data_IF_913415090988
#
_entry.id   IF_913415090988
#
_cell.length_a   1.000
_cell.length_b   1.000
_cell.length_c   1.000
_cell.angle_alpha   90.00
_cell.angle_beta   90.00
_cell.angle_gamma   90.00
#
_symmetry.space_group_name_H-M   'P 1'
#
loop_
_entity.id
_entity.type
_entity.pdbx_description
1 polymer ?
#
# COMPACT_ATOMS: atom_id res chain seq x y z
N UNK A 1 31.75 68.89 67.80
CA UNK A 1 32.00 68.64 66.27
C UNK A 1 32.49 67.44 65.90
N UNK A 2 33.74 67.12 66.36
CA UNK A 2 34.69 66.06 66.66
C UNK A 2 33.93 64.22 66.31
N UNK A 3 33.40 64.61 68.02
CA UNK A 3 31.74 63.69 68.12
C UNK A 3 31.03 63.71 67.53
N UNK A 4 30.54 64.52 66.79
CA UNK A 4 29.54 64.49 66.08
C UNK A 4 29.77 63.49 64.67
N UNK A 5 31.34 64.07 63.60
CA UNK A 5 31.87 63.65 62.59
C UNK A 5 32.33 62.22 62.97
N UNK A 6 33.07 62.04 64.25
CA UNK A 6 33.33 60.41 64.21
C UNK A 6 32.11 59.44 64.57
N UNK A 7 30.66 59.99 64.87
CA UNK A 7 29.24 59.77 64.97
C UNK A 7 28.58 59.01 63.69
N UNK A 8 29.04 59.85 63.04
CA UNK A 8 28.58 60.24 61.36
C UNK A 8 29.35 58.97 60.64
N UNK A 9 30.73 58.77 60.66
CA UNK A 9 31.68 58.03 59.83
C UNK A 9 31.00 56.16 60.63
N UNK A 10 30.65 56.32 61.62
CA UNK A 10 30.94 54.85 62.31
C UNK A 10 29.19 54.47 61.85
N UNK A 11 28.33 55.17 61.62
CA UNK A 11 26.74 55.08 61.32
C UNK A 11 27.18 54.60 59.64
N UNK A 12 28.06 55.63 59.07
CA UNK A 12 28.51 55.02 57.46
C UNK A 12 28.93 53.81 57.23
N UNK A 13 29.41 53.20 58.06
CA UNK A 13 30.12 52.11 58.07
C UNK A 13 29.54 51.02 58.44
N UNK A 14 28.81 51.28 59.29
CA UNK A 14 27.41 50.27 60.07
C UNK A 14 26.67 50.16 58.41
N UNK A 15 26.13 51.24 58.01
CA UNK A 15 25.50 51.14 56.93
C UNK A 15 25.83 50.80 55.93
N UNK A 16 27.51 50.39 55.16
CA UNK A 16 28.13 50.09 54.06
C UNK A 16 28.17 48.39 55.21
N UNK A 17 28.78 47.64 56.01
CA UNK A 17 28.11 46.53 56.63
C UNK A 17 27.20 45.70 56.92
N UNK A 18 25.92 46.78 56.69
CA UNK A 18 24.62 45.94 56.58
C UNK A 18 24.33 44.99 55.33
N UNK A 19 24.64 44.02 55.61
CA UNK A 19 24.94 43.02 54.30
C UNK A 19 23.61 42.94 53.72
N UNK A 20 22.44 43.49 53.62
CA UNK A 20 21.02 43.16 53.02
C UNK A 20 20.74 43.42 51.63
N UNK A 21 21.74 44.39 51.46
CA UNK A 21 21.42 44.77 49.60
C UNK A 21 22.49 43.51 49.37
N UNK A 22 23.72 42.97 49.57
CA UNK A 22 24.09 42.21 49.32
C UNK A 22 23.65 40.64 49.11
N UNK A 23 23.02 40.26 50.06
CA UNK A 23 21.89 39.24 49.94
C UNK A 23 20.43 39.05 49.48
N UNK A 24 20.32 40.48 48.56
CA UNK A 24 19.34 40.34 47.93
C UNK A 24 19.52 40.18 46.11
N UNK A 25 20.97 40.70 46.45
CA UNK A 25 21.19 40.70 44.66
C UNK A 25 21.42 39.32 44.85
N UNK A 26 22.50 38.20 45.58
CA UNK A 26 22.74 36.99 45.54
C UNK A 26 21.26 36.34 45.52
N UNK A 27 20.24 36.52 46.24
CA UNK A 27 18.77 35.79 46.01
C UNK A 27 18.27 36.02 44.38
N UNK A 28 19.00 37.37 43.78
CA UNK A 28 18.43 37.26 42.24
C UNK A 28 19.37 36.34 41.55
N UNK A 29 20.60 36.55 41.86
CA UNK A 29 21.76 35.60 41.31
C UNK A 29 21.22 34.64 41.65
N UNK A 30 21.28 33.57 42.40
CA UNK A 30 20.39 32.50 42.68
C UNK A 30 18.94 31.93 42.32
N UNK A 31 18.25 32.92 42.02
CA UNK A 31 17.02 32.53 41.46
C UNK A 31 16.56 32.57 40.13
N UNK A 32 17.79 33.16 39.41
CA UNK A 32 17.93 33.54 38.09
C UNK A 32 18.92 32.41 37.32
N UNK A 33 19.74 31.88 38.26
CA UNK A 33 20.26 30.40 37.65
C UNK A 33 19.77 29.26 38.34
N UNK A 34 19.06 29.60 39.14
CA UNK A 34 17.92 28.11 39.17
C UNK A 34 16.82 27.76 38.03
N UNK A 35 16.38 29.44 37.61
CA UNK A 35 15.51 29.19 36.62
C UNK A 35 15.81 28.86 35.46
N UNK A 36 17.24 29.29 35.18
CA UNK A 36 17.60 28.38 33.95
C UNK A 36 18.26 26.70 33.93
N UNK A 37 18.42 26.28 35.59
CA UNK A 37 18.82 24.84 35.42
C UNK A 37 17.48 24.25 35.53
N UNK A 38 16.12 24.94 35.74
CA UNK A 38 15.20 24.67 36.20
C UNK A 38 14.25 24.53 33.91
N UNK A 39 14.45 25.12 33.32
CA UNK A 39 14.46 25.39 32.39
C UNK A 39 15.35 24.23 31.46
N UNK A 40 15.87 24.01 31.76
CA UNK A 40 17.40 22.87 31.35
C UNK A 40 17.07 21.55 30.93
N UNK A 41 16.41 21.09 32.86
CA UNK A 41 15.95 19.92 32.76
C UNK A 41 14.58 20.09 32.03
N UNK A 42 13.82 20.80 32.43
CA UNK A 42 12.37 20.81 31.46
C UNK A 42 12.00 20.40 30.00
N UNK A 43 13.23 21.01 29.37
CA UNK A 43 13.55 20.54 28.08
C UNK A 43 14.36 19.20 27.32
N UNK A 44 15.34 18.47 28.96
CA UNK A 44 15.47 17.66 27.80
C UNK A 44 14.41 16.42 28.75
N UNK A 45 13.54 16.92 29.52
CA UNK A 45 12.87 15.54 29.83
C UNK A 45 11.69 15.68 28.29
N UNK A 46 11.33 16.96 28.55
CA UNK A 46 10.08 17.03 26.80
C UNK A 46 10.73 16.06 25.51
N UNK A 47 12.59 16.54 25.59
CA UNK A 47 13.17 15.56 24.51
C UNK A 47 12.86 13.83 24.77
N UNK A 48 13.04 13.51 25.93
CA UNK A 48 13.20 12.15 26.64
C UNK A 48 11.70 11.47 25.88
N UNK A 49 10.71 12.30 26.43
CA UNK A 49 9.16 11.68 26.33
C UNK A 49 9.29 11.88 25.40
N UNK A 50 9.34 12.70 24.11
CA UNK A 50 8.99 12.64 22.94
C UNK A 50 9.84 11.55 22.17
N UNK A 51 11.08 11.37 22.13
CA UNK A 51 12.09 10.24 21.81
C UNK A 51 11.26 8.88 22.28
N UNK A 52 10.95 8.85 23.40
CA UNK A 52 10.00 7.65 24.46
C UNK A 52 8.61 7.40 22.85
N UNK A 53 8.03 8.24 22.86
CA UNK A 53 6.83 8.12 22.23
C UNK A 53 6.86 7.55 21.03
N UNK A 54 8.48 7.98 19.95
CA UNK A 54 8.82 8.19 18.61
C UNK A 54 9.16 6.31 18.54
N UNK A 55 9.87 5.84 19.34
CA UNK A 55 10.32 4.61 19.78
C UNK A 55 8.97 3.78 19.65
N UNK A 56 8.00 3.84 20.83
CA UNK A 56 6.96 2.99 20.65
C UNK A 56 5.89 2.81 19.61
N UNK A 57 5.95 4.68 18.88
CA UNK A 57 5.24 4.72 17.78
C UNK A 57 5.84 3.61 16.21
N UNK A 58 7.85 4.08 16.49
CA UNK A 58 8.25 2.89 15.28
C UNK A 58 8.13 1.39 15.44
N UNK A 59 7.85 0.52 16.66
CA UNK A 59 8.10 -0.07 17.14
C UNK A 59 6.36 -0.75 17.08
N UNK A 60 5.60 -0.10 17.16
CA UNK A 60 3.93 -0.60 16.40
C UNK A 60 3.96 -0.79 15.29
N UNK A 61 4.58 0.74 14.27
CA UNK A 61 4.35 0.58 13.09
C UNK A 61 5.14 -0.92 12.62
N UNK A 62 6.63 -1.09 13.08
CA UNK A 62 7.11 -2.01 12.59
C UNK A 62 6.45 -3.31 12.45
N UNK A 63 6.00 -3.69 13.57
CA UNK A 63 4.97 -4.69 13.74
C UNK A 63 3.24 -4.88 12.86
N UNK A 64 2.72 -3.57 12.30
CA UNK A 64 2.18 -3.43 11.52
C UNK A 64 2.87 -3.45 10.61
N UNK A 65 3.40 -3.43 9.77
CA UNK A 65 4.46 -3.67 8.44
C UNK A 65 4.16 -5.13 8.12
N UNK A 66 4.81 -6.03 9.50
CA UNK A 66 5.33 -7.10 9.36
C UNK A 66 4.05 -7.89 9.00
N UNK A 67 2.90 -7.72 9.81
CA UNK A 67 1.87 -8.53 9.78
C UNK A 67 1.02 -7.84 8.12
N UNK A 68 0.86 -7.07 7.69
CA UNK A 68 0.54 -6.72 5.76
C UNK A 68 1.44 -7.06 5.45
N UNK A 69 2.90 -7.73 5.27
CA UNK A 69 3.72 -8.03 4.41
C UNK A 69 2.82 -9.64 4.67
N UNK A 70 2.81 -10.28 5.76
CA UNK A 70 2.98 -11.51 6.06
C UNK A 70 1.46 -12.10 5.24
N UNK A 71 0.65 -10.64 5.39
CA UNK A 71 -1.15 -11.22 4.80
C UNK A 71 -0.81 -10.77 3.40
N UNK A 72 -0.10 -10.30 2.81
CA UNK A 72 0.07 -10.46 1.18
C UNK A 72 0.94 -11.32 0.66
N UNK A 73 1.54 -11.84 1.48
CA UNK A 73 2.55 -13.43 1.48
C UNK A 73 1.86 -14.31 1.03
N UNK A 74 0.84 -14.25 1.99
CA UNK A 74 -0.71 -15.51 2.19
C UNK A 74 -1.28 -15.46 1.17
N UNK A 75 -1.43 -14.29 0.69
CA UNK A 75 -2.71 -14.03 -0.73
C UNK A 75 -2.35 -14.34 -1.77
N UNK A 76 -0.76 -14.36 -1.72
CA UNK A 76 0.03 -14.61 -3.30
C UNK A 76 0.24 -15.67 -3.02
N UNK A 77 0.90 -16.62 -1.96
CA UNK A 77 0.64 -18.20 -2.21
C UNK A 77 -0.11 -18.49 -2.45
N UNK A 78 -1.76 -18.34 -2.00
CA UNK A 78 -3.12 -18.70 -2.00
C UNK A 78 -3.37 -18.71 -3.69
N UNK A 79 -2.94 -17.38 -4.22
CA UNK A 79 -3.19 -17.48 -5.86
C UNK A 79 -2.36 -18.12 -6.57
N UNK A 80 -1.08 -18.05 -6.27
CA UNK A 80 0.03 -19.21 -6.78
C UNK A 80 -0.48 -20.61 -6.68
N UNK A 81 -1.23 -21.16 -5.98
CA UNK A 81 -1.78 -22.41 -5.56
C UNK A 81 -2.59 -22.70 -6.40
N UNK A 82 -3.96 -21.68 -6.18
CA UNK A 82 -4.80 -21.76 -7.15
C UNK A 82 -4.29 -21.44 -8.86
N UNK A 83 -3.43 -21.16 -9.36
CA UNK A 83 -2.72 -20.94 -10.42
C UNK A 83 -2.07 -22.67 -10.76
N UNK A 84 -1.84 -23.01 -9.91
CA UNK A 84 -0.99 -24.49 -10.22
C UNK A 84 -2.27 -25.57 -10.20
N UNK A 85 -3.15 -24.99 -9.77
CA UNK A 85 -4.86 -25.84 -10.09
C UNK A 85 -5.38 -25.55 -11.24
N UNK A 86 -5.16 -24.23 -11.48
CA UNK A 86 -5.85 -24.13 -12.69
C UNK A 86 -5.03 -24.95 -14.16
N UNK A 87 -3.82 -24.48 -14.07
CA UNK A 87 -2.41 -25.36 -14.88
C UNK A 87 -2.84 -26.99 -15.04
N UNK A 88 -3.24 -27.77 -13.52
CA UNK A 88 -3.86 -29.05 -13.84
C UNK A 88 -4.67 -29.40 -14.21
N UNK A 89 -5.99 -28.42 -14.03
CA UNK A 89 -7.05 -28.87 -15.35
C UNK A 89 -6.81 -28.42 -16.37
N UNK A 90 -5.85 -27.74 -17.13
CA UNK A 90 -5.52 -27.30 -18.58
C UNK A 90 -4.84 -28.50 -19.14
N UNK A 91 -3.82 -29.40 -17.80
CA UNK A 91 -3.54 -31.10 -18.41
C UNK A 91 -4.43 -31.87 -19.05
N UNK A 92 -5.71 -31.65 -18.50
CA UNK A 92 -6.88 -32.47 -18.58
C UNK A 92 -7.31 -31.96 -19.77
N UNK A 93 -7.33 -33.10 -20.80
CA UNK A 93 -8.49 -32.61 -21.92
C UNK A 93 -9.76 -32.65 -22.18
N UNK A 94 -10.66 -33.39 -21.73
CA UNK A 94 -11.56 -33.47 -21.68
C UNK A 94 -12.70 -31.95 -20.35
N UNK A 95 -11.71 -31.91 -19.35
CA UNK A 95 -12.22 -31.01 -18.73
C UNK A 95 -12.08 -29.42 -19.00
N UNK A 96 -10.54 -28.92 -20.34
CA UNK A 96 -10.56 -28.11 -20.74
C UNK A 96 -11.30 -27.76 -22.08
N UNK A 97 -11.33 -28.48 -22.70
CA UNK A 97 -12.54 -28.71 -23.55
C UNK A 97 -13.91 -28.24 -23.42
N UNK A 98 -14.25 -28.31 -22.51
CA UNK A 98 -15.35 -27.48 -21.41
C UNK A 98 -15.46 -26.69 -21.38
N UNK A 99 -14.35 -26.49 -20.70
CA UNK A 99 -14.50 -25.00 -20.59
C UNK A 99 -14.09 -23.72 -21.36
N UNK A 100 -13.52 -24.44 -22.18
CA UNK A 100 -13.10 -23.01 -23.39
C UNK A 100 -14.56 -23.29 -24.03
N UNK A 101 -15.34 -24.06 -24.21
CA UNK A 101 -16.62 -23.73 -25.03
C UNK A 101 -17.15 -23.16 -23.93
N UNK A 102 -17.48 -22.82 -22.31
CA UNK A 102 -18.50 -22.05 -22.30
C UNK A 102 -17.27 -20.52 -22.33
N UNK A 103 -16.54 -20.41 -22.06
CA UNK A 103 -15.71 -18.94 -21.84
C UNK A 103 -15.89 -18.17 -23.63
N UNK A 104 -15.52 -18.92 -24.37
CA UNK A 104 -16.02 -18.33 -25.79
C UNK A 104 -17.57 -18.76 -25.89
N UNK A 105 -18.34 -18.70 -25.62
CA UNK A 105 -19.49 -18.58 -25.56
C UNK A 105 -20.20 -17.22 -24.66
N UNK A 106 -20.00 -17.59 -23.35
CA UNK A 106 -19.64 -16.45 -22.85
C UNK A 106 -19.30 -15.42 -23.16
N UNK A 107 -18.26 -15.00 -23.87
CA UNK A 107 -17.39 -14.27 -24.70
C UNK A 107 -17.96 -13.43 -26.01
N UNK A 108 -19.39 -14.03 -26.78
CA UNK A 108 -19.96 -14.09 -27.82
C UNK A 108 -21.01 -13.66 -27.40
N UNK A 109 -22.04 -13.83 -25.69
CA UNK A 109 -22.70 -13.19 -25.55
C UNK A 109 -22.50 -12.27 -24.83
N UNK A 110 -21.57 -11.76 -24.37
CA UNK A 110 -21.18 -10.45 -23.90
C UNK A 110 -21.14 -9.26 -24.79
N UNK A 111 -19.91 -9.64 -26.23
CA UNK A 111 -20.08 -8.94 -27.46
C UNK A 111 -21.33 -8.46 -28.21
N UNK A 112 -21.71 -9.70 -28.72
CA UNK A 112 -23.32 -9.96 -29.18
C UNK A 112 -22.94 -8.91 -30.71
N UNK A 113 -21.97 -8.99 -31.26
CA UNK A 113 -21.13 -8.20 -32.71
C UNK A 113 -21.22 -9.42 -33.65
N UNK A 114 -21.88 -9.15 -35.13
CA UNK A 114 -21.80 -9.49 -36.55
C UNK A 114 -20.32 -10.26 -36.50
N UNK A 115 -19.63 -9.38 -36.14
CA UNK A 115 -18.29 -10.74 -36.38
C UNK A 115 -17.07 -10.42 -35.07
N UNK A 116 -16.17 -11.14 -34.52
CA UNK A 116 -15.26 -11.60 -33.99
C UNK A 116 -14.09 -12.11 -33.93
N UNK A 117 -13.45 -11.62 -33.52
CA UNK A 117 -11.73 -11.95 -33.43
C UNK A 117 -11.82 -13.01 -32.19
N UNK A 118 -11.16 -14.26 -32.42
CA UNK A 118 -10.31 -15.01 -31.23
C UNK A 118 -9.25 -15.58 -31.17
N UNK A 119 -8.44 -14.53 -30.18
CA UNK A 119 -6.93 -14.89 -29.86
C UNK A 119 -6.69 -16.13 -28.89
N UNK A 120 -6.15 -17.19 -28.96
CA UNK A 120 -5.83 -18.43 -28.24
C UNK A 120 -4.36 -18.82 -28.34
N UNK A 121 -3.76 -19.53 -27.37
CA UNK A 121 -2.45 -19.66 -27.65
C UNK A 121 -2.20 -20.98 -28.73
N UNK A 122 -1.02 -21.03 -29.08
CA UNK A 122 -0.28 -21.69 -30.39
C UNK A 122 -0.62 -22.83 -29.88
N UNK A 123 -0.63 -23.59 -28.61
CA UNK A 123 -0.84 -25.21 -27.90
C UNK A 123 -2.87 -24.86 -28.36
N UNK A 124 -3.31 -24.46 -28.05
CA UNK A 124 -4.41 -24.80 -28.29
C UNK A 124 -5.57 -24.31 -29.09
N UNK A 125 -4.79 -24.19 -30.17
CA UNK A 125 -5.43 -23.79 -31.78
C UNK A 125 -6.65 -24.77 -32.28
N UNK A 126 -5.77 -26.37 -31.88
CA UNK A 126 -7.07 -27.12 -32.54
C UNK A 126 -8.13 -27.77 -31.96
N UNK A 127 -7.55 -27.40 -30.46
CA UNK A 127 -8.67 -27.44 -29.51
C UNK A 127 -9.77 -26.44 -29.63
N UNK A 128 -9.38 -25.08 -30.07
CA UNK A 128 -10.11 -23.85 -30.45
C UNK A 128 -10.79 -23.57 -31.55
N UNK A 129 -10.49 -24.41 -32.79
CA UNK A 129 -10.87 -24.75 -33.73
C UNK A 129 -12.37 -25.39 -33.73
N UNK A 130 -12.10 -26.69 -32.82
CA UNK A 130 -12.99 -28.01 -33.10
C UNK A 130 -14.34 -27.16 -32.00
N UNK A 131 -13.97 -26.97 -31.10
CA UNK A 131 -14.82 -25.62 -30.10
C UNK A 131 -16.13 -25.29 -31.09
N UNK A 132 -15.13 -23.62 -31.51
CA UNK A 132 -15.68 -23.22 -32.42
C UNK A 132 -16.96 -23.78 -33.55
N UNK A 133 -16.69 -24.89 -34.25
CA UNK A 133 -17.84 -25.59 -35.09
C UNK A 133 -19.00 -26.00 -34.15
N UNK A 134 -18.70 -26.29 -32.50
CA UNK A 134 -20.24 -26.81 -31.99
C UNK A 134 -20.43 -25.49 -31.26
N UNK A 135 -20.02 -24.45 -31.09
CA UNK A 135 -20.39 -22.90 -30.43
C UNK A 135 -21.10 -22.19 -31.37
N UNK A 136 -20.65 -21.98 -32.25
CA UNK A 136 -21.69 -21.46 -33.64
C UNK A 136 -22.96 -21.85 -33.85
N UNK A 137 -22.97 -23.17 -33.98
CA UNK A 137 -24.66 -23.21 -34.05
C UNK A 137 -26.02 -22.74 -32.30
N UNK A 138 -25.01 -23.15 -31.26
CA UNK A 138 -25.76 -23.06 -30.25
C UNK A 138 -25.82 -21.96 -30.23
N UNK A 139 -24.78 -20.94 -30.36
CA UNK A 139 -25.26 -18.83 -30.16
C UNK A 139 -26.09 -19.00 -31.06
N UNK A 140 -26.29 -19.02 -32.20
CA UNK A 140 -26.60 -18.76 -33.51
C UNK A 140 -28.58 -19.24 -32.78
N UNK A 141 -29.07 -20.56 -32.35
CA UNK A 141 -29.98 -21.17 -31.80
C UNK A 141 -30.83 -19.66 -31.00
N UNK A 142 -29.63 -19.79 -30.05
CA UNK A 142 -30.04 -18.61 -28.87
C UNK A 142 -30.46 -17.32 -29.22
N UNK A 143 -29.77 -16.60 -30.11
CA UNK A 143 -29.45 -15.29 -30.33
C UNK A 143 -29.93 -14.43 -31.57
N UNK A 144 -30.53 -15.89 -31.98
CA UNK A 144 -30.84 -15.52 -33.93
C UNK A 144 -29.94 -14.29 -34.39
N UNK A 145 -29.12 -14.68 -34.41
CA UNK A 145 -28.25 -13.79 -35.36
C UNK A 145 -27.48 -14.44 -35.83
N UNK A 146 -26.68 -14.82 -37.16
CA UNK A 146 -25.26 -15.35 -37.64
C UNK A 146 -23.79 -14.15 -37.26
N UNK A 147 -22.83 -14.89 -36.69
CA UNK A 147 -21.65 -14.61 -36.24
C UNK A 147 -20.26 -15.15 -36.98
N UNK A 148 -19.98 -14.25 -37.57
CA UNK A 148 -18.39 -14.66 -38.37
C UNK A 148 -17.24 -14.67 -36.82
N UNK A 149 -16.62 -15.79 -36.90
CA UNK A 149 -15.51 -16.08 -35.96
C UNK A 149 -14.31 -16.41 -36.72
N UNK A 150 -13.54 -15.60 -35.98
CA UNK A 150 -12.24 -15.71 -37.15
C UNK A 150 -11.10 -15.81 -35.96
N UNK A 151 -10.24 -16.63 -35.94
CA UNK A 151 -9.29 -17.17 -35.34
C UNK A 151 -7.82 -16.30 -35.48
N UNK A 152 -7.25 -15.34 -34.84
CA UNK A 152 -6.46 -14.89 -35.25
C UNK A 152 -5.06 -16.19 -35.24
N UNK A 153 -4.12 -15.52 -36.46
CA UNK A 153 -2.90 -16.11 -36.53
C UNK A 153 -1.84 -14.98 -36.35
N UNK A 154 -1.87 -13.75 -35.66
CA UNK A 154 -1.14 -13.16 -35.82
C UNK A 154 -0.59 -12.53 -34.38
N UNK A 155 -1.70 -12.94 -34.02
CA UNK A 155 -1.31 -12.24 -32.13
C UNK A 155 -2.00 -13.78 -31.79
N UNK A 156 -1.24 -14.15 -30.97
CA UNK A 156 -1.35 -15.46 -30.09
C UNK A 156 -1.21 -14.69 -28.58
N UNK A 157 -2.10 -15.45 -27.40
CA UNK A 157 -1.14 -15.25 -26.03
C UNK A 157 -0.07 -15.50 -25.59
N UNK A 158 0.49 -15.22 -24.62
CA UNK A 158 1.69 -15.61 -23.88
C UNK A 158 2.17 -16.78 -23.94
N UNK A 159 2.68 -17.56 -24.20
CA UNK A 159 3.25 -19.23 -23.73
C UNK A 159 3.09 -18.83 -22.23
N UNK A 160 3.36 -18.42 -21.39
CA UNK A 160 3.55 -18.48 -19.62
C UNK A 160 1.95 -18.46 -19.39
N UNK A 161 1.02 -18.35 -20.35
CA UNK A 161 -0.42 -17.75 -19.17
C UNK A 161 -0.31 -19.19 -19.26
N UNK A 162 -1.52 -19.99 -18.48
CA UNK A 162 -2.03 -21.12 -17.72
C UNK A 162 -3.08 -21.59 -19.01
N UNK A 163 -4.13 -20.92 -19.03
CA UNK A 163 -5.08 -21.37 -20.45
C UNK A 163 -6.10 -19.93 -20.92
N UNK A 164 -7.17 -19.84 -21.84
CA UNK A 164 -8.11 -19.58 -21.96
C UNK A 164 -8.05 -18.78 -23.07
N UNK A 165 -8.48 -17.75 -23.48
CA UNK A 165 -9.05 -17.31 -24.46
C UNK A 165 -9.55 -15.80 -24.75
N UNK A 166 -8.77 -14.61 -25.71
CA UNK A 166 -9.82 -13.27 -25.64
C UNK A 166 -10.30 -13.19 -26.84
N UNK A 167 -11.22 -12.14 -26.71
CA UNK A 167 -12.25 -12.39 -27.48
C UNK A 167 -12.42 -10.62 -28.05
N UNK A 168 -12.44 -10.29 -29.09
CA UNK A 168 -11.89 -9.30 -29.46
C UNK A 168 -12.92 -8.85 -30.61
N UNK A 169 -13.37 -7.72 -31.04
CA UNK A 169 -13.68 -6.69 -31.58
C UNK A 169 -13.01 -6.34 -33.48
N UNK A 170 -13.25 -6.73 -34.49
CA UNK A 170 -12.18 -6.30 -35.41
C UNK A 170 -11.58 -5.02 -35.52
N UNK A 171 -12.36 -3.88 -35.16
CA UNK A 171 -12.63 -2.97 -34.71
C UNK A 171 -11.64 -2.26 -33.54
N UNK A 172 -11.28 -3.48 -32.77
CA UNK A 172 -10.33 -3.40 -31.49
C UNK A 172 -10.98 -2.04 -30.11
N UNK A 173 -11.83 -1.60 -30.86
CA UNK A 173 -12.45 -0.88 -29.49
C UNK A 173 -13.76 -1.65 -28.78
N UNK A 174 -13.92 -1.60 -27.67
CA UNK A 174 -14.78 -3.08 -26.86
C UNK A 174 -16.14 -1.64 -26.67
N UNK A 175 -17.01 -2.54 -27.04
CA UNK A 175 -18.29 -1.65 -26.83
C UNK A 175 -18.79 -0.89 -25.79
N UNK A 176 -19.20 0.13 -25.51
CA UNK A 176 -19.94 0.92 -24.37
C UNK A 176 -20.33 0.22 -23.52
#
# INVERSE_FOLDING_TARGET
>A
MVAFMDKEACNRVEEVEEKEEINIEKGRFFHSQQTKVTEYYEKKEKRIDQHRRDQIYNLMKEAQMKMMEFRENLIQDMLAEAGKKLDQMVREPPAYHTLLEGLILQGLFRLKEPSVGVCCRRQDLDIVKAVLEKVIPIYTEQVKRTVKVFVDSNHFLPADASGGIEVFRPDGKLPP
#
